data_IF_263250777542
#
_entry.id   IF_263250777542
#
_cell.length_a   1.000
_cell.length_b   1.000
_cell.length_c   1.000
_cell.angle_alpha   90.00
_cell.angle_beta   90.00
_cell.angle_gamma   90.00
#
_symmetry.space_group_name_H-M   'P 1'
#
loop_
_entity.id
_entity.type
_entity.pdbx_description
1 polymer ?
#
# COMPACT_ATOMS: atom_id res chain seq x y z
N UNK A 1 6.35 4.41 -2.39
CA UNK A 1 5.88 4.77 -1.06
C UNK A 1 5.64 3.43 -0.03
N UNK A 2 5.09 2.33 -0.06
CA UNK A 2 4.58 1.07 0.71
C UNK A 2 5.75 0.52 1.54
N UNK A 3 7.10 0.23 0.21
CA UNK A 3 8.49 -0.20 0.50
C UNK A 3 9.04 0.64 2.13
N UNK A 4 9.08 1.79 1.17
CA UNK A 4 9.38 2.77 2.29
C UNK A 4 8.82 2.55 4.01
N UNK A 5 8.00 3.12 3.67
CA UNK A 5 6.94 2.28 4.99
C UNK A 5 7.32 1.57 6.23
N UNK A 6 7.37 0.56 5.20
CA UNK A 6 7.82 -1.19 6.29
C UNK A 6 9.12 -1.18 6.69
N UNK A 7 10.17 -0.57 5.40
CA UNK A 7 11.44 -0.26 6.05
C UNK A 7 11.76 0.82 7.20
N UNK A 8 10.85 1.79 6.91
CA UNK A 8 10.76 2.63 8.37
C UNK A 8 10.39 2.24 9.79
N UNK A 9 9.14 1.23 9.36
CA UNK A 9 8.60 1.21 10.62
C UNK A 9 9.25 -0.35 11.00
N UNK A 10 10.16 -1.29 10.79
CA UNK A 10 11.24 -1.72 11.05
C UNK A 10 12.43 -0.78 11.81
N UNK A 11 12.64 -0.08 11.14
CA UNK A 11 14.00 0.96 11.84
C UNK A 11 13.16 1.49 12.78
N UNK A 12 12.36 2.49 12.91
CA UNK A 12 11.85 2.77 14.19
C UNK A 12 11.57 1.49 15.80
N UNK A 13 10.85 0.57 15.05
CA UNK A 13 10.48 -0.68 16.46
C UNK A 13 11.69 -0.89 16.48
N UNK A 14 13.24 -1.26 15.91
CA UNK A 14 14.26 -1.65 16.31
C UNK A 14 15.04 -0.78 17.16
N UNK A 15 14.86 0.52 16.61
CA UNK A 15 15.36 1.52 17.73
C UNK A 15 14.71 1.66 18.99
N UNK A 16 13.70 1.32 18.85
CA UNK A 16 12.89 1.46 20.33
C UNK A 16 13.03 0.28 21.22
N UNK A 17 13.69 -0.65 20.83
CA UNK A 17 14.37 -1.74 20.98
C UNK A 17 15.25 -1.71 21.63
N UNK A 18 15.94 -0.69 21.40
CA UNK A 18 17.16 -0.85 21.96
C UNK A 18 18.14 -1.32 21.12
N UNK A 19 17.85 -1.79 19.92
CA UNK A 19 18.91 -2.54 18.92
C UNK A 19 19.90 -1.57 17.85
N UNK A 20 20.38 -2.01 17.97
CA UNK A 20 21.81 -0.88 16.87
C UNK A 20 21.45 -1.31 15.12
N UNK A 21 21.00 -0.17 14.72
CA UNK A 21 20.24 -0.45 13.64
C UNK A 21 20.53 0.78 12.70
N UNK A 22 20.68 0.80 11.31
CA UNK A 22 20.70 1.54 10.35
C UNK A 22 20.03 1.17 8.88
N UNK A 23 19.81 2.59 8.87
CA UNK A 23 19.11 2.73 7.38
C UNK A 23 19.69 2.63 6.17
N UNK A 24 19.76 1.39 4.93
CA UNK A 24 20.09 1.73 3.88
C UNK A 24 19.47 2.78 2.96
N UNK A 25 20.34 3.63 2.51
CA UNK A 25 19.36 4.76 1.66
C UNK A 25 20.11 4.78 0.28
N UNK A 26 21.13 3.81 -0.01
CA UNK A 26 21.64 3.75 -1.33
C UNK A 26 20.60 3.74 -2.59
N UNK A 27 19.54 3.05 -2.35
CA UNK A 27 18.37 3.18 -3.47
C UNK A 27 18.29 4.74 -3.90
N UNK A 28 18.47 5.67 -2.92
CA UNK A 28 17.77 6.61 -3.17
C UNK A 28 18.98 7.80 -3.91
N UNK A 29 19.92 6.80 -4.01
CA UNK A 29 21.10 7.41 -4.91
C UNK A 29 21.35 7.39 -6.37
N UNK A 30 20.53 6.83 -6.54
CA UNK A 30 19.80 6.65 -7.87
C UNK A 30 18.78 7.42 -8.15
N UNK A 31 18.64 8.19 -9.53
CA UNK A 31 17.44 9.22 -10.18
C UNK A 31 16.38 8.44 -10.23
N UNK A 32 14.84 9.13 -9.70
CA UNK A 32 13.92 8.62 -10.01
C UNK A 32 13.59 8.64 -11.76
N UNK A 33 13.03 7.28 -11.97
CA UNK A 33 12.71 6.75 -13.24
C UNK A 33 11.21 5.97 -12.86
N UNK A 34 10.35 6.51 -13.96
CA UNK A 34 9.35 5.99 -14.15
C UNK A 34 8.87 4.86 -15.44
N UNK A 35 8.98 3.67 -15.07
CA UNK A 35 8.71 1.99 -15.94
C UNK A 35 7.83 2.96 -17.04
N UNK A 36 8.25 1.47 -18.11
CA UNK A 36 7.04 1.39 -19.32
C UNK A 36 6.27 0.30 -19.10
N UNK A 37 4.50 0.87 -18.73
CA UNK A 37 3.91 -0.82 -18.65
C UNK A 37 4.24 -1.74 -19.88
N UNK A 38 4.56 -2.53 -19.28
CA UNK A 38 3.83 -4.38 -20.99
C UNK A 38 5.66 -4.15 -20.78
N UNK A 39 6.40 -4.02 -20.36
CA UNK A 39 8.17 -4.05 -20.71
C UNK A 39 8.62 -4.88 -19.54
N UNK A 40 8.88 -5.97 -19.98
CA UNK A 40 9.35 -7.03 -18.47
C UNK A 40 10.71 -6.77 -18.18
N UNK A 41 10.70 -6.46 -16.81
CA UNK A 41 11.86 -6.55 -15.77
C UNK A 41 11.84 -4.85 -15.89
N UNK A 42 11.79 -3.56 -16.11
CA UNK A 42 11.19 -2.51 -16.24
C UNK A 42 10.38 -2.04 -14.52
N UNK A 43 11.17 -1.40 -14.01
CA UNK A 43 10.28 -1.21 -12.31
C UNK A 43 10.55 0.26 -12.36
N UNK A 44 9.56 1.03 -11.69
CA UNK A 44 9.52 2.50 -11.23
C UNK A 44 10.27 2.47 -10.37
N UNK A 45 11.56 3.55 -10.39
CA UNK A 45 12.43 3.98 -9.11
C UNK A 45 11.64 4.98 -8.67
N UNK A 46 11.38 5.07 -7.21
CA UNK A 46 10.83 6.40 -6.68
C UNK A 46 11.22 7.21 -6.02
N UNK A 47 11.79 8.41 -5.81
CA UNK A 47 11.86 9.17 -4.99
C UNK A 47 11.69 8.96 -3.81
N UNK A 48 11.96 9.74 -2.35
CA UNK A 48 11.69 10.02 -1.48
C UNK A 48 10.23 10.42 -0.95
N UNK A 49 9.58 9.77 -0.16
CA UNK A 49 8.16 9.99 -0.34
C UNK A 49 7.15 9.76 1.11
N UNK A 50 7.96 9.85 1.83
CA UNK A 50 7.77 9.91 3.62
C UNK A 50 8.19 11.17 4.32
N UNK A 51 8.40 12.35 3.08
CA UNK A 51 8.28 13.35 4.00
C UNK A 51 6.92 14.07 4.32
N UNK A 52 5.94 13.66 4.13
CA UNK A 52 4.39 14.14 4.22
C UNK A 52 4.05 13.44 5.47
N UNK A 53 5.00 12.90 6.09
CA UNK A 53 4.80 12.16 7.25
C UNK A 53 5.82 12.78 8.54
N UNK A 54 6.57 13.99 7.74
CA UNK A 54 7.52 14.38 8.61
C UNK A 54 8.86 13.84 8.62
N UNK A 55 8.94 12.89 7.96
CA UNK A 55 10.16 11.77 7.94
C UNK A 55 10.68 12.21 6.97
N UNK A 56 12.02 12.94 7.32
CA UNK A 56 12.86 13.03 6.51
C UNK A 56 14.52 12.29 6.38
N UNK A 57 15.05 12.01 5.19
CA UNK A 57 16.31 11.09 4.94
C UNK A 57 17.04 11.13 6.24
N UNK A 58 17.14 12.44 6.43
CA UNK A 58 18.17 12.77 7.14
C UNK A 58 17.47 12.40 8.85
N UNK A 59 16.38 11.86 9.38
CA UNK A 59 15.59 11.13 10.26
C UNK A 59 16.26 9.53 10.91
N UNK A 60 17.02 9.71 9.70
CA UNK A 60 17.71 7.99 9.36
C UNK A 60 19.27 7.86 10.10
N UNK A 61 19.35 7.22 10.68
CA UNK A 61 21.21 6.88 11.25
C UNK A 61 21.32 5.40 9.95
N UNK A 62 22.56 6.26 9.03
CA UNK A 62 23.12 5.77 8.05
C UNK A 62 24.44 4.73 8.47
N UNK A 63 24.86 3.11 8.23
CA UNK A 63 25.66 2.94 8.45
C UNK A 63 26.76 2.86 8.19
N UNK A 64 28.20 3.60 8.64
CA UNK A 64 29.13 3.66 7.98
C UNK A 64 29.97 1.88 7.36
N UNK A 65 30.88 2.56 6.66
CA UNK A 65 31.75 1.78 5.52
C UNK A 65 31.97 0.27 6.17
N UNK A 66 32.94 0.29 7.43
CA UNK A 66 33.14 -0.27 8.34
C UNK A 66 32.05 -1.16 9.13
N UNK A 67 30.50 -0.50 9.20
CA UNK A 67 29.46 -1.40 9.78
C UNK A 67 28.54 -2.17 8.73
N UNK A 68 28.80 -1.38 7.37
CA UNK A 68 27.82 -2.02 6.59
C UNK A 68 28.74 -3.53 5.97
N UNK A 69 29.60 -3.84 6.12
CA UNK A 69 30.83 -4.79 6.01
C UNK A 69 29.93 -6.00 7.37
N UNK A 70 29.99 -5.44 8.15
CA UNK A 70 29.15 -6.82 8.84
C UNK A 70 27.98 -7.09 9.43
N UNK A 71 27.28 -6.00 9.12
CA UNK A 71 25.88 -5.48 9.36
C UNK A 71 25.01 -6.83 8.55
N UNK A 72 24.02 -7.55 9.35
CA UNK A 72 23.29 -8.15 8.17
C UNK A 72 22.15 -7.24 7.76
N UNK A 73 22.07 -7.44 6.04
CA UNK A 73 21.07 -6.56 5.46
C UNK A 73 19.98 -7.61 5.21
N UNK A 74 19.14 -6.62 5.82
CA UNK A 74 17.68 -7.00 5.65
C UNK A 74 17.06 -6.68 3.74
N UNK A 75 16.80 -7.51 3.20
CA UNK A 75 16.55 -7.93 1.97
C UNK A 75 15.28 -7.68 1.47
N UNK A 76 14.55 -7.08 0.59
CA UNK A 76 13.01 -7.24 0.20
C UNK A 76 12.47 -8.96 -0.01
N UNK A 77 11.84 -9.36 0.43
CA UNK A 77 11.75 -10.57 1.20
C UNK A 77 10.63 -11.04 2.03
N UNK A 78 10.23 -12.49 2.24
CA UNK A 78 9.60 -12.96 3.18
C UNK A 78 10.39 -12.11 4.97
N UNK A 79 11.49 -12.20 5.20
CA UNK A 79 11.21 -11.79 6.38
C UNK A 79 11.05 -10.62 6.57
N UNK A 80 11.38 -9.59 5.21
CA UNK A 80 11.45 -8.04 5.32
C UNK A 80 9.80 -7.81 5.92
N UNK A 81 9.04 -8.62 4.98
CA UNK A 81 7.66 -8.32 5.05
C UNK A 81 7.02 -8.82 6.80
N UNK A 82 7.28 -10.02 7.19
CA UNK A 82 6.69 -10.08 8.61
C UNK A 82 7.34 -9.10 9.48
N UNK A 83 8.65 -9.01 9.30
CA UNK A 83 8.77 -7.68 10.85
C UNK A 83 8.47 -6.38 10.09
N UNK A 84 8.26 -5.91 8.85
CA UNK A 84 7.28 -4.74 8.42
C UNK A 84 5.93 -4.86 9.34
N UNK A 85 5.42 -5.84 9.13
CA UNK A 85 3.95 -6.37 9.49
C UNK A 85 3.95 -6.13 11.03
N UNK A 86 4.84 -7.02 11.64
CA UNK A 86 4.75 -6.72 13.16
C UNK A 86 5.24 -5.65 13.47
N UNK A 87 5.92 -5.01 12.55
CA UNK A 87 6.58 -3.42 13.35
C UNK A 87 5.07 -2.44 13.12
N UNK A 88 4.39 -2.90 11.94
CA UNK A 88 3.34 -1.50 11.91
C UNK A 88 2.13 -2.03 12.54
N UNK A 89 2.13 -3.39 13.71
CA UNK A 89 0.80 -3.59 14.37
C UNK A 89 0.91 -2.83 15.79
N UNK A 90 2.39 -2.42 16.11
CA UNK A 90 2.68 -1.56 17.32
C UNK A 90 2.05 -0.34 17.23
N UNK A 91 1.41 0.49 18.27
CA UNK A 91 0.76 1.68 17.80
C UNK A 91 1.71 3.08 17.68
N UNK A 92 2.91 2.70 18.23
CA UNK A 92 3.75 3.68 18.28
C UNK A 92 4.45 3.68 16.53
N UNK A 93 4.23 2.53 16.28
CA UNK A 93 5.32 2.44 14.80
C UNK A 93 3.82 3.32 14.10
N UNK A 94 2.63 2.88 14.48
CA UNK A 94 1.70 3.53 13.49
C UNK A 94 1.16 5.10 13.69
N UNK A 95 1.71 5.56 14.62
CA UNK A 95 1.49 6.83 15.35
C UNK A 95 2.67 7.69 14.68
N UNK A 96 3.76 7.49 14.30
CA UNK A 96 4.88 7.69 12.96
C UNK A 96 4.50 7.93 11.83
N UNK A 97 3.25 7.16 11.27
CA UNK A 97 2.74 7.64 9.82
C UNK A 97 1.34 8.10 10.46
N UNK A 98 1.05 8.76 11.43
CA UNK A 98 0.05 9.87 11.24
C UNK A 98 -0.16 10.38 10.28
N UNK A 99 -1.50 10.77 9.77
CA UNK A 99 -1.64 11.80 8.72
C UNK A 99 -2.18 13.21 9.61
N UNK A 100 -1.85 14.34 9.06
CA UNK A 100 -2.25 15.49 9.92
C UNK A 100 -3.68 15.70 9.57
N UNK A 101 -4.54 16.20 10.50
CA UNK A 101 -5.90 16.58 10.62
C UNK A 101 -6.44 17.40 9.84
N UNK A 102 -5.70 18.28 9.42
CA UNK A 102 -5.41 19.68 8.76
C UNK A 102 -5.77 19.96 7.15
N UNK A 103 -5.60 18.46 6.86
CA UNK A 103 -5.23 18.88 5.34
C UNK A 103 -6.27 18.75 4.40
N UNK A 104 -6.29 19.45 3.59
CA UNK A 104 -7.72 19.90 2.34
C UNK A 104 -7.74 18.45 2.20
N UNK A 105 -9.69 18.30 1.78
CA UNK A 105 -10.09 16.98 1.67
C UNK A 105 -9.00 16.64 0.19
N UNK A 106 -8.89 15.43 0.08
CA UNK A 106 -8.54 14.93 -0.84
C UNK A 106 -9.67 14.45 -2.04
N UNK A 107 -11.05 14.45 -1.32
CA UNK A 107 -12.30 14.08 -1.90
C UNK A 107 -13.61 15.07 -1.89
N UNK A 108 -14.41 14.90 -2.91
CA UNK A 108 -15.44 15.63 -2.75
C UNK A 108 -16.33 15.83 -1.76
N UNK A 109 -17.06 16.43 -1.26
CA UNK A 109 -18.34 16.12 -0.28
C UNK A 109 -19.23 15.64 -0.10
N UNK A 110 -19.42 14.99 -1.15
CA UNK A 110 -20.66 14.37 -1.49
C UNK A 110 -19.56 12.87 -0.59
N UNK A 111 -18.82 12.73 -0.66
CA UNK A 111 -18.06 11.28 -0.04
C UNK A 111 -18.18 11.22 1.40
N UNK A 112 -18.42 11.83 2.33
CA UNK A 112 -18.06 12.18 3.94
C UNK A 112 -19.01 11.56 4.41
N UNK A 113 -20.14 10.88 4.08
CA UNK A 113 -20.86 9.72 4.34
C UNK A 113 -19.99 8.40 4.80
N UNK A 114 -18.55 7.78 4.31
CA UNK A 114 -17.85 6.95 4.42
C UNK A 114 -18.39 6.35 3.09
N UNK A 115 -17.27 5.92 2.42
CA UNK A 115 -16.89 5.32 0.87
C UNK A 115 -16.44 3.94 0.94
N UNK A 116 -16.51 3.11 -0.19
CA UNK A 116 -15.93 2.10 -0.45
C UNK A 116 -14.30 2.57 -1.00
N UNK A 117 -13.34 2.22 -1.10
CA UNK A 117 -11.90 2.54 -1.62
C UNK A 117 -11.89 0.93 -2.17
N UNK A 118 -11.87 1.36 -3.43
CA UNK A 118 -10.73 -0.10 -4.40
C UNK A 118 -9.62 0.44 -5.10
N UNK A 119 -8.60 -0.21 -4.64
CA UNK A 119 -7.42 -0.29 -4.96
C UNK A 119 -6.86 -0.88 -5.79
N UNK A 120 -6.42 -0.57 -7.34
CA UNK A 120 -6.34 -1.43 -8.00
C UNK A 120 -4.80 -1.49 -8.87
N UNK A 121 -4.10 -2.02 -8.43
CA UNK A 121 -2.53 -2.12 -9.29
C UNK A 121 -2.53 -2.60 -10.51
N UNK A 122 -2.12 -2.21 -11.61
CA UNK A 122 -1.33 -1.98 -13.04
C UNK A 122 0.10 -1.68 -12.97
N UNK A 123 0.26 -0.37 -13.64
CA UNK A 123 1.41 0.27 -13.69
C UNK A 123 2.37 0.03 -14.44
N UNK A 124 3.49 -0.13 -13.77
CA UNK A 124 4.80 -0.87 -13.84
C UNK A 124 4.59 -2.28 -13.22
N UNK A 125 3.79 -2.58 -12.47
CA UNK A 125 3.37 -3.89 -11.42
C UNK A 125 3.41 -5.28 -12.47
N UNK A 126 2.69 -4.73 -13.71
CA UNK A 126 2.65 -5.60 -14.66
C UNK A 126 3.85 -6.18 -15.28
N UNK A 127 4.83 -5.63 -15.43
CA UNK A 127 6.10 -6.32 -15.45
C UNK A 127 7.02 -6.97 -15.15
N UNK A 128 6.54 -7.38 -13.65
CA UNK A 128 7.08 -8.18 -12.73
C UNK A 128 5.89 -8.70 -11.47
N UNK A 129 4.74 -8.92 -11.91
CA UNK A 129 3.77 -9.52 -10.88
C UNK A 129 3.48 -11.02 -11.47
N UNK A 130 4.08 -12.06 -10.67
CA UNK A 130 3.87 -13.15 -10.43
C UNK A 130 1.97 -13.45 -10.70
N UNK A 131 1.36 -12.83 -10.27
CA UNK A 131 -0.26 -12.42 -10.65
C UNK A 131 -1.03 -11.16 -10.40
N UNK A 132 -1.77 -11.17 -11.72
CA UNK A 132 -2.78 -9.75 -11.08
C UNK A 132 -4.03 -10.45 -11.14
N UNK A 133 -5.19 -9.27 -10.16
CA UNK A 133 -5.99 -9.85 -9.89
C UNK A 133 -7.09 -8.94 -11.01
N UNK A 134 -8.07 -9.87 -11.54
CA UNK A 134 -8.35 -9.61 -12.52
C UNK A 134 -9.70 -8.47 -12.33
N UNK A 135 -9.74 -7.22 -13.37
CA UNK A 135 -11.22 -6.48 -12.74
C UNK A 135 -12.41 -6.82 -12.17
N UNK A 136 -13.03 -7.95 -13.00
CA UNK A 136 -14.44 -8.50 -12.17
C UNK A 136 -14.18 -9.12 -10.54
N UNK A 137 -13.08 -9.76 -10.62
CA UNK A 137 -12.93 -9.48 -8.94
C UNK A 137 -13.28 -8.82 -8.37
N UNK A 138 -12.77 -7.29 -8.55
CA UNK A 138 -13.08 -6.11 -7.78
C UNK A 138 -13.86 -5.74 -8.24
N UNK A 139 -14.73 -6.14 -8.96
CA UNK A 139 -16.04 -5.51 -9.43
C UNK A 139 -17.03 -6.21 -8.63
N UNK A 140 -17.16 -7.72 -8.76
CA UNK A 140 -17.71 -8.45 -7.32
C UNK A 140 -17.93 -8.35 -6.38
N UNK A 141 -16.61 -8.36 -6.26
CA UNK A 141 -16.09 -7.86 -4.23
C UNK A 141 -16.87 -6.32 -3.95
N UNK A 142 -16.93 -5.22 -4.92
CA UNK A 142 -17.03 -3.97 -4.90
C UNK A 142 -18.85 -3.84 -4.75
N UNK A 143 -19.19 -4.74 -5.58
CA UNK A 143 -21.07 -4.90 -5.81
C UNK A 143 -21.64 -5.43 -4.55
N UNK A 144 -21.28 -5.99 -3.74
CA UNK A 144 -21.41 -6.47 -2.40
C UNK A 144 -21.69 -5.13 -1.20
N UNK A 145 -21.15 -4.37 -1.39
CA UNK A 145 -21.13 -2.94 -0.50
C UNK A 145 -22.04 -1.97 -1.10
N UNK A 146 -22.55 -2.40 -2.35
CA UNK A 146 -23.59 -1.01 -3.07
C UNK A 146 -24.79 -1.04 -1.67
N UNK A 147 -25.28 -1.93 -1.18
CA UNK A 147 -26.37 -1.60 -0.42
C UNK A 147 -25.84 -0.73 0.84
N UNK A 148 -24.70 -0.85 1.31
CA UNK A 148 -24.20 -0.06 2.61
C UNK A 148 -23.60 1.01 2.36
N UNK A 149 -22.80 1.33 1.46
CA UNK A 149 -22.38 2.75 1.13
C UNK A 149 -22.54 2.89 -0.45
N UNK A 150 -23.34 4.55 -0.60
CA UNK A 150 -23.59 5.04 -1.60
C UNK A 150 -22.50 5.22 -2.56
N UNK A 151 -21.04 5.42 -1.85
CA UNK A 151 -20.11 5.90 -2.84
C UNK A 151 -19.06 5.22 -2.91
N UNK A 152 -18.42 5.23 -4.18
CA UNK A 152 -17.02 4.31 -4.13
C UNK A 152 -15.92 5.31 -5.22
N UNK A 153 -15.21 4.97 -4.46
CA UNK A 153 -13.14 5.86 -4.96
C UNK A 153 -12.78 4.64 -5.48
N UNK A 154 -12.28 4.97 -6.54
CA UNK A 154 -11.34 3.40 -7.69
C UNK A 154 -9.60 4.76 -7.63
N UNK A 155 -9.09 3.88 -7.15
CA UNK A 155 -7.51 4.30 -7.12
C UNK A 155 -7.06 3.63 -7.99
N UNK A 156 -6.45 3.92 -9.41
CA UNK A 156 -4.96 2.94 -10.01
C UNK A 156 -3.86 3.57 -10.45
N UNK A 157 -2.66 3.43 -10.29
CA UNK A 157 -1.69 3.68 -10.72
C UNK A 157 -1.17 3.02 -12.50
N UNK A 158 -2.86 3.09 -13.28
CA UNK A 158 -2.67 3.03 -14.65
C UNK A 158 -3.97 3.58 -15.05
N UNK A 159 -4.82 3.72 -16.02
CA UNK A 159 -5.74 4.20 -16.86
C UNK A 159 -7.09 2.95 -16.23
N UNK A 160 -7.83 3.39 -15.15
CA UNK A 160 -9.26 2.84 -14.93
C UNK A 160 -9.67 2.18 -16.30
N UNK A 161 -9.93 0.90 -16.41
CA UNK A 161 -10.72 0.29 -17.68
C UNK A 161 -12.64 1.62 -17.30
N UNK A 162 -13.09 1.00 -18.87
CA UNK A 162 -14.39 1.49 -19.13
C UNK A 162 -15.46 0.46 -18.76
N UNK A 163 -14.91 -0.87 -18.53
CA UNK A 163 -15.74 -1.77 -17.62
C UNK A 163 -15.99 -1.61 -16.06
N UNK A 164 -14.88 -1.19 -15.86
CA UNK A 164 -15.12 -0.89 -14.30
C UNK A 164 -15.58 0.20 -14.17
N UNK A 165 -15.35 1.42 -14.54
CA UNK A 165 -15.97 2.91 -14.23
C UNK A 165 -17.61 2.38 -14.90
N UNK A 166 -18.16 1.63 -15.68
CA UNK A 166 -19.45 1.22 -15.56
C UNK A 166 -20.25 0.51 -15.02
N UNK A 167 -19.28 -0.68 -14.36
CA UNK A 167 -20.25 -1.36 -13.65
C UNK A 167 -20.23 -0.63 -12.03
N UNK A 168 -18.83 0.36 -11.53
CA UNK A 168 -18.94 0.71 -10.53
C UNK A 168 -20.45 1.72 -10.54
N UNK A 169 -20.18 2.59 -11.05
CA UNK A 169 -21.54 3.47 -11.50
C UNK A 169 -22.85 3.27 -11.82
N UNK A 170 -23.00 1.31 -11.61
CA UNK A 170 -23.83 0.92 -12.07
C UNK A 170 -24.58 0.46 -10.23
N UNK A 171 -24.00 0.34 -9.90
CA UNK A 171 -24.11 -0.37 -8.55
C UNK A 171 -24.20 0.80 -7.52
N UNK A 172 -23.31 2.25 -7.53
CA UNK A 172 -23.42 3.23 -6.65
C UNK A 172 -23.34 4.43 -7.18
N UNK A 173 -24.34 5.36 -6.15
CA UNK A 173 -24.53 6.75 -6.57
C UNK A 173 -23.52 7.50 -7.09
N UNK A 174 -22.56 7.33 -5.99
CA UNK A 174 -21.24 8.47 -6.21
C UNK A 174 -20.58 7.55 -6.54
N UNK A 175 -19.70 8.01 -7.41
CA UNK A 175 -18.33 7.64 -8.49
C UNK A 175 -17.31 8.27 -8.71
N UNK A 176 -16.21 7.79 -7.84
CA UNK A 176 -14.71 8.84 -8.06
C UNK A 176 -13.89 7.97 -8.59
N UNK A 177 -13.16 8.33 -9.60
CA UNK A 177 -12.04 7.62 -10.64
C UNK A 177 -10.76 8.25 -10.42
N UNK A 178 -9.62 8.36 -9.81
CA UNK A 178 -8.21 8.56 -9.54
C UNK A 178 -7.80 7.88 -10.23
N UNK A 179 -7.06 8.09 -11.81
CA UNK A 179 -6.45 7.64 -12.37
C UNK A 179 -4.99 8.38 -12.13
N UNK A 180 -4.09 7.61 -11.44
CA UNK A 180 -2.66 8.17 -11.33
C UNK A 180 -2.54 9.54 -10.16
N UNK A 181 -3.54 9.24 -8.82
CA UNK A 181 -3.46 10.23 -7.80
C UNK A 181 -1.68 9.95 -7.27
N UNK A 182 -1.08 11.09 -6.86
CA UNK A 182 0.06 10.82 -5.63
C UNK A 182 -0.10 10.10 -4.73
N UNK A 183 1.34 9.58 -4.83
CA UNK A 183 1.21 8.30 -3.72
C UNK A 183 0.62 8.35 -2.22
N UNK A 184 0.99 10.36 -2.09
CA UNK A 184 0.02 10.39 -0.87
C UNK A 184 -1.22 10.78 -0.48
N UNK A 185 -1.62 11.21 -1.47
CA UNK A 185 -3.02 11.45 -1.64
C UNK A 185 -4.26 9.71 -1.62
N UNK A 186 -3.63 9.04 -2.40
CA UNK A 186 -4.01 8.34 -3.03
C UNK A 186 -3.86 7.06 -1.64
N UNK A 187 -2.69 6.89 -0.73
CA UNK A 187 -2.76 6.32 0.68
C UNK A 187 -3.43 7.44 1.83
N UNK A 188 -3.42 8.18 1.69
CA UNK A 188 -4.73 9.08 2.61
C UNK A 188 -6.20 8.93 2.38
N UNK A 189 -6.41 8.46 0.93
CA UNK A 189 -7.65 7.59 0.53
C UNK A 189 -7.88 6.90 1.28
N UNK A 190 -6.88 5.54 0.45
CA UNK A 190 -7.25 4.40 1.15
C UNK A 190 -7.22 4.02 3.17
N UNK A 191 -6.63 5.03 3.80
CA UNK A 191 -6.79 5.19 4.88
C UNK A 191 -7.88 5.96 5.93
N UNK A 192 -8.74 6.54 4.87
CA UNK A 192 -9.98 6.91 5.53
C UNK A 192 -11.10 6.80 5.05
N UNK A 193 -10.91 5.69 4.16
CA UNK A 193 -11.93 4.26 3.37
C UNK A 193 -12.74 4.12 4.69
N UNK A 194 -14.18 3.40 4.60
CA UNK A 194 -15.32 2.61 5.79
C UNK A 194 -14.66 1.21 5.48
N UNK A 195 -14.57 0.87 3.92
CA UNK A 195 -14.37 -0.51 3.89
C UNK A 195 -13.37 -0.34 2.72
N UNK A 196 -12.19 -1.05 2.26
CA UNK A 196 -11.26 -0.88 1.60
C UNK A 196 -11.00 -2.55 1.11
N UNK A 197 -11.08 -2.63 -0.50
CA UNK A 197 -10.91 -3.66 -1.26
C UNK A 197 -8.97 -2.95 -1.87
N UNK A 198 -8.33 -4.12 -1.23
CA UNK A 198 -6.77 -4.06 -1.66
C UNK A 198 -6.60 -4.78 -2.72
N UNK A 199 -5.54 -4.43 -3.62
CA UNK A 199 -4.65 -5.03 -4.48
C UNK A 199 -3.81 -6.01 -4.03
N UNK A 200 -2.80 -6.44 -4.88
CA UNK A 200 -1.66 -7.70 -4.04
C UNK A 200 -0.66 -6.45 -4.16
N UNK A 201 -0.56 -5.39 -3.46
CA UNK A 201 0.82 -4.74 -3.97
C UNK A 201 0.78 -4.11 -2.18
N UNK A 202 1.90 -4.42 -1.60
CA UNK A 202 2.81 -3.91 -0.43
C UNK A 202 2.04 -2.58 -0.26
N UNK A 203 1.58 -1.40 -1.13
CA UNK A 203 0.94 -0.10 -1.42
C UNK A 203 -0.56 0.20 -0.74
N UNK A 204 -1.17 -0.65 -1.21
CA UNK A 204 -2.48 -1.20 -0.42
C UNK A 204 -2.67 -1.81 0.79
N UNK A 205 -1.68 -2.95 0.88
CA UNK A 205 -1.44 -3.40 2.13
C UNK A 205 -0.89 -2.48 3.59
N UNK A 206 -0.40 -1.52 3.55
CA UNK A 206 0.38 -0.95 4.06
C UNK A 206 -1.12 0.73 4.46
N UNK A 207 -1.67 0.48 3.67
CA UNK A 207 -2.30 1.49 3.67
C UNK A 207 -3.58 0.68 4.22
N UNK A 208 -4.24 -0.52 4.40
CA UNK A 208 -4.78 -1.31 5.18
C UNK A 208 -4.54 -1.39 6.66
N UNK A 209 -3.15 -1.80 6.65
CA UNK A 209 -2.64 -1.89 7.94
C UNK A 209 -2.78 -0.85 9.05
N UNK A 210 -2.45 1.06 8.05
CA UNK A 210 -2.45 1.75 8.94
C UNK A 210 -4.07 2.83 9.06
N UNK A 211 -5.11 2.06 8.82
CA UNK A 211 -6.85 2.28 8.65
C UNK A 211 -7.32 1.85 9.99
N UNK A 212 -7.26 2.16 10.86
CA UNK A 212 -7.79 1.66 12.36
C UNK A 212 -9.39 1.94 12.23
N UNK A 213 -10.36 2.08 11.45
CA UNK A 213 -11.72 2.14 10.98
C UNK A 213 -12.30 1.39 10.08
N UNK A 214 -11.29 0.75 8.97
CA UNK A 214 -12.05 0.28 7.77
C UNK A 214 -12.39 -1.31 8.32
N UNK A 215 -13.22 -1.97 7.29
CA UNK A 215 -13.04 -3.04 7.09
C UNK A 215 -12.19 -3.47 5.83
N UNK A 216 -11.24 -4.03 5.89
CA UNK A 216 -10.31 -4.63 4.55
C UNK A 216 -10.28 -5.69 4.08
N UNK A 217 -10.66 -5.74 2.91
CA UNK A 217 -10.70 -7.13 2.18
C UNK A 217 -9.59 -7.35 1.18
N UNK A 218 -8.72 -8.34 1.85
CA UNK A 218 -7.44 -8.59 0.79
C UNK A 218 -7.69 -9.49 -0.13
N UNK A 219 -6.76 -9.93 -0.92
CA UNK A 219 -7.10 -11.33 -2.29
C UNK A 219 -6.80 -12.09 -1.21
N UNK A 220 -6.97 -13.59 -1.65
CA UNK A 220 -6.68 -14.88 -0.91
C UNK A 220 -5.11 -15.10 -1.69
N UNK A 221 -5.50 -14.68 -2.87
CA UNK A 221 -3.84 -14.74 -3.52
C UNK A 221 -3.38 -13.79 -4.20
N UNK A 222 -1.80 -13.30 -3.58
CA UNK A 222 -1.19 -12.43 -4.04
C UNK A 222 0.18 -12.66 -5.33
N UNK A 223 0.55 -13.89 -4.81
CA UNK A 223 1.80 -14.05 -5.86
C UNK A 223 1.27 -15.50 -6.43
N UNK A 224 1.90 -15.79 -7.01
CA UNK A 224 1.99 -17.20 -8.06
C UNK A 224 3.26 -17.85 -7.90
N UNK A 225 3.05 -19.45 -7.66
CA UNK A 225 4.43 -20.21 -7.75
C UNK A 225 4.99 -20.18 -6.36
N UNK A 226 6.49 -19.79 -6.33
CA UNK A 226 7.94 -20.43 -5.20
C UNK A 226 7.57 -19.15 -4.52
N UNK A 227 6.80 -17.87 -4.83
CA UNK A 227 6.60 -16.86 -3.64
C UNK A 227 5.16 -16.73 -2.81
N UNK A 228 4.87 -17.57 -3.22
CA UNK A 228 3.91 -18.05 -1.97
C UNK A 228 4.13 -18.36 -0.30
N UNK A 229 5.06 -18.47 -0.15
CA UNK A 229 6.00 -18.26 1.46
C UNK A 229 5.49 -17.38 1.88
N UNK A 230 5.62 -15.79 1.10
CA UNK A 230 5.34 -14.20 1.44
C UNK A 230 3.96 -14.42 1.86
N UNK A 231 2.82 -14.90 1.26
CA UNK A 231 1.65 -14.90 1.65
C UNK A 231 1.30 -15.16 3.12
N UNK A 232 1.78 -16.23 4.19
CA UNK A 232 1.53 -16.69 4.71
C UNK A 232 1.40 -15.38 6.03
N UNK A 233 2.57 -14.82 5.75
CA UNK A 233 2.37 -13.42 6.79
C UNK A 233 0.99 -12.40 6.22
N UNK A 234 0.92 -12.40 5.32
CA UNK A 234 0.06 -11.52 4.96
C UNK A 234 -1.40 -11.85 5.70
N UNK A 235 -1.70 -13.35 5.27
CA UNK A 235 -2.67 -14.32 5.58
C UNK A 235 -2.98 -14.09 6.91
N UNK A 236 -1.89 -14.18 7.91
CA UNK A 236 -2.15 -14.19 9.13
C UNK A 236 -2.59 -12.97 10.21
N UNK A 237 -2.84 -11.68 8.85
CA UNK A 237 -3.67 -10.84 9.49
C UNK A 237 -4.73 -11.08 9.17
N UNK A 238 -5.49 -11.82 8.49
CA UNK A 238 -6.90 -12.12 8.89
C UNK A 238 -7.67 -13.33 9.44
N UNK A 239 -8.36 -12.77 10.39
CA UNK A 239 -8.83 -13.89 11.18
C UNK A 239 -9.82 -14.33 10.94
N UNK A 240 -11.20 -13.72 9.74
CA UNK A 240 -11.97 -14.55 9.04
C UNK A 240 -11.69 -14.52 7.62
N UNK A 241 -12.51 -15.32 6.87
CA UNK A 241 -12.43 -15.32 5.50
C UNK A 241 -13.64 -15.26 4.89
N UNK A 242 -14.01 -14.48 3.89
CA UNK A 242 -15.69 -13.82 3.30
C UNK A 242 -15.56 -14.82 2.64
N UNK A 243 -16.71 -15.74 2.79
CA UNK A 243 -17.24 -16.92 1.45
C UNK A 243 -18.09 -15.63 0.36
N UNK A 244 -18.22 -16.21 -0.99
CA UNK A 244 -19.09 -15.88 -2.07
C UNK A 244 -20.42 -16.80 -1.75
#
# INVERSE_FOLDING_TARGET
MGAQIISAAIYFSKKRAGELVYADLSYFETPEHVATAGNPGDCSHWSWQLGPFGLEYQSFETATEAVRRVAKVVVDGPEKMQWGLAALAEPEAQDVFRIADNLPDALPVSVVGGYLCVHIRRGDYVNVASHLISDDAFIEQAAKFSGLLNAVVVLSDSPISSKVKQAMSTYFNITVYLDNADAFTAHRIMRNARVFICSNSQFSLIAAMLNRSALVLIPKQWFSGEDRVIERSIQSLCSFQLMA
#
